data_IF_989146733756
#
_entry.id   IF_989146733756
#
_cell.length_a   1.000
_cell.length_b   1.000
_cell.length_c   1.000
_cell.angle_alpha   90.00
_cell.angle_beta   90.00
_cell.angle_gamma   90.00
#
_symmetry.space_group_name_H-M   'P 1'
#
loop_
_entity.id
_entity.type
_entity.pdbx_description
1 polymer ?
#
# COMPACT_ATOMS: atom_id res chain seq x y z
N UNK A 1 -7.91 -52.03 -56.40
CA UNK A 1 -7.74 -51.95 -57.96
C UNK A 1 -7.43 -50.88 -58.22
N UNK A 2 -6.46 -50.75 -58.98
CA UNK A 2 -5.96 -49.80 -59.87
C UNK A 2 -6.17 -48.29 -59.57
N UNK A 3 -4.80 -47.59 -59.33
CA UNK A 3 -3.65 -47.26 -59.93
C UNK A 3 -4.24 -46.18 -60.89
N UNK A 4 -3.22 -45.35 -60.89
CA UNK A 4 -2.48 -44.23 -62.06
C UNK A 4 -2.66 -42.78 -61.20
N UNK A 5 -1.13 -42.45 -61.08
CA UNK A 5 0.12 -42.08 -62.32
C UNK A 5 -1.03 -40.38 -63.19
N UNK A 6 0.14 -39.24 -63.27
CA UNK A 6 1.26 -38.84 -63.79
C UNK A 6 1.36 -37.42 -63.26
N UNK A 7 2.11 -36.61 -63.24
CA UNK A 7 3.69 -36.14 -63.42
C UNK A 7 3.78 -35.60 -64.46
N UNK A 8 4.75 -34.30 -64.17
CA UNK A 8 5.21 -33.27 -64.98
C UNK A 8 4.61 -31.74 -64.95
N UNK A 9 5.46 -30.95 -64.80
CA UNK A 9 6.13 -30.29 -64.99
C UNK A 9 7.28 -29.37 -64.34
N UNK A 10 8.79 -29.07 -64.05
CA UNK A 10 9.85 -28.12 -63.73
C UNK A 10 9.88 -27.28 -64.69
N UNK A 11 9.88 -25.82 -63.98
CA UNK A 11 11.27 -24.63 -64.99
C UNK A 11 11.06 -23.86 -63.72
N UNK A 12 12.97 -23.74 -63.81
CA UNK A 12 13.82 -22.98 -63.89
C UNK A 12 13.84 -21.56 -63.11
N UNK A 13 14.61 -21.42 -61.72
CA UNK A 13 15.62 -20.69 -61.94
C UNK A 13 15.46 -18.62 -62.33
N UNK A 14 15.57 -18.53 -60.84
CA UNK A 14 16.58 -16.88 -61.16
C UNK A 14 16.79 -16.62 -59.45
N UNK A 15 18.09 -16.83 -59.39
CA UNK A 15 19.03 -16.15 -58.21
C UNK A 15 19.11 -14.77 -58.61
N UNK A 16 18.41 -14.47 -57.73
CA UNK A 16 18.85 -13.01 -56.95
C UNK A 16 19.82 -12.86 -55.48
N UNK A 17 20.92 -12.66 -55.88
CA UNK A 17 21.84 -12.73 -54.35
C UNK A 17 21.91 -11.19 -53.67
N UNK A 18 20.88 -11.41 -52.98
CA UNK A 18 21.09 -9.92 -52.00
C UNK A 18 21.97 -9.92 -51.33
N UNK A 19 22.49 -9.74 -50.83
CA UNK A 19 23.76 -9.29 -49.81
C UNK A 19 23.29 -8.40 -49.13
N UNK A 20 22.39 -8.91 -48.05
CA UNK A 20 21.92 -8.31 -46.75
C UNK A 20 23.00 -8.26 -45.75
N UNK A 21 23.82 -7.25 -45.73
CA UNK A 21 24.72 -6.68 -44.75
C UNK A 21 24.04 -7.01 -43.39
N UNK A 22 24.33 -7.75 -42.35
CA UNK A 22 23.72 -7.99 -41.29
C UNK A 22 24.26 -6.87 -40.71
N UNK A 23 24.43 -5.04 -40.29
CA UNK A 23 24.84 -4.87 -39.62
C UNK A 23 23.95 -5.29 -37.92
N UNK A 24 24.88 -5.49 -37.63
CA UNK A 24 24.50 -6.23 -35.93
C UNK A 24 24.27 -5.17 -35.16
N UNK A 25 22.96 -4.26 -35.12
CA UNK A 25 22.47 -3.52 -33.68
C UNK A 25 22.35 -4.51 -32.64
N UNK A 26 23.08 -4.78 -31.71
CA UNK A 26 23.31 -5.10 -30.48
C UNK A 26 22.27 -4.16 -29.67
N UNK A 27 21.18 -4.46 -29.36
CA UNK A 27 20.00 -3.71 -28.90
C UNK A 27 20.90 -3.97 -27.31
N UNK A 28 21.00 -3.08 -26.73
CA UNK A 28 21.22 -2.91 -25.67
C UNK A 28 20.26 -3.64 -25.11
N UNK A 29 21.55 -5.15 -23.93
CA UNK A 29 20.80 -5.50 -22.54
C UNK A 29 19.87 -4.04 -21.91
N UNK A 30 18.47 -3.79 -22.08
CA UNK A 30 17.54 -3.16 -21.16
C UNK A 30 18.53 -4.06 -19.56
N UNK A 31 19.29 -3.44 -18.97
CA UNK A 31 18.98 -3.72 -17.73
C UNK A 31 17.84 -3.20 -17.25
N UNK A 32 16.81 -4.50 -16.38
CA UNK A 32 15.72 -4.29 -16.14
C UNK A 32 15.45 -3.65 -15.06
N UNK A 33 16.19 -2.31 -14.89
CA UNK A 33 15.58 -1.07 -14.14
C UNK A 33 15.26 -0.26 -14.93
N UNK A 34 14.31 -0.03 -15.47
CA UNK A 34 13.42 1.27 -15.97
C UNK A 34 13.20 1.64 -14.69
N UNK A 35 13.33 2.89 -14.33
CA UNK A 35 13.02 3.86 -13.39
C UNK A 35 11.33 3.38 -13.63
N UNK A 36 10.79 3.38 -12.35
CA UNK A 36 9.19 3.26 -12.29
C UNK A 36 8.64 4.77 -12.67
N UNK A 37 7.66 4.97 -13.84
CA UNK A 37 7.36 6.31 -14.10
C UNK A 37 6.19 7.16 -12.74
N UNK A 38 6.06 5.81 -12.27
CA UNK A 38 4.53 6.23 -11.80
C UNK A 38 4.85 5.35 -10.19
N UNK A 39 3.88 6.04 -9.54
CA UNK A 39 4.02 5.64 -7.68
C UNK A 39 2.88 5.07 -7.59
N UNK A 40 3.10 4.59 -6.52
CA UNK A 40 1.35 4.01 -5.89
C UNK A 40 1.48 4.48 -4.54
N UNK A 41 -0.04 4.98 -3.83
CA UNK A 41 -0.02 5.27 -2.60
C UNK A 41 -1.14 4.55 -2.39
N UNK A 42 -1.44 3.81 -1.61
CA UNK A 42 -2.49 2.89 -0.70
C UNK A 42 -3.30 3.59 0.17
N UNK A 43 -3.92 3.92 0.48
CA UNK A 43 -5.02 4.98 1.67
C UNK A 43 -5.76 3.26 2.32
N UNK A 44 -5.12 3.23 3.75
CA UNK A 44 -6.08 1.87 4.18
C UNK A 44 -6.55 2.52 5.64
N UNK A 45 -8.16 2.74 5.83
CA UNK A 45 -8.60 2.70 6.61
C UNK A 45 -10.60 1.37 6.96
N UNK A 46 -10.24 1.16 6.01
CA UNK A 46 -11.16 0.17 5.60
C UNK A 46 -12.77 1.72 5.12
N UNK A 47 -12.43 1.89 4.24
CA UNK A 47 -12.00 1.18 2.87
C UNK A 47 -10.56 1.05 2.18
N UNK A 48 -10.89 0.67 1.63
CA UNK A 48 -8.81 0.46 1.05
C UNK A 48 -8.87 0.42 -0.13
N UNK A 49 -7.95 1.64 -0.75
CA UNK A 49 -7.89 2.43 -1.97
C UNK A 49 -6.62 2.55 -2.33
N UNK A 50 -6.19 2.19 -3.69
CA UNK A 50 -4.76 2.59 -4.37
C UNK A 50 -5.18 3.81 -5.28
N UNK A 51 -4.28 4.18 -5.16
CA UNK A 51 -4.23 5.72 -5.92
C UNK A 51 -2.40 5.64 -6.81
N UNK A 52 -2.97 5.79 -7.88
CA UNK A 52 -1.73 5.43 -9.26
C UNK A 52 -1.56 6.75 -8.94
N UNK A 53 -0.02 7.24 -9.25
CA UNK A 53 0.42 9.13 -9.76
C UNK A 53 1.34 8.68 -10.81
N UNK A 54 1.77 9.62 -11.47
CA UNK A 54 2.95 10.13 -12.35
C UNK A 54 3.83 11.20 -11.71
N UNK A 55 4.91 10.83 -11.99
CA UNK A 55 6.04 12.26 -11.86
C UNK A 55 5.89 12.96 -11.40
N UNK A 56 4.47 13.82 -11.89
CA UNK A 56 4.05 15.50 -11.30
C UNK A 56 3.37 14.80 -10.22
N UNK A 57 3.11 14.14 -9.91
CA UNK A 57 2.35 13.83 -8.73
C UNK A 57 0.83 13.94 -9.08
N UNK A 58 0.22 13.44 -10.11
CA UNK A 58 -0.94 12.86 -10.76
C UNK A 58 -1.90 12.37 -10.66
N UNK A 59 -2.46 12.10 -10.02
CA UNK A 59 -3.37 10.62 -10.45
C UNK A 59 -3.40 10.51 -11.69
N UNK A 60 -3.49 9.08 -11.81
CA UNK A 60 -3.48 8.30 -12.97
C UNK A 60 -4.79 6.86 -13.33
N UNK A 61 -4.58 6.43 -11.94
CA UNK A 61 -5.54 5.44 -11.54
C UNK A 61 -6.41 5.38 -10.32
N UNK A 62 -7.35 5.11 -9.81
CA UNK A 62 -7.42 4.84 -8.24
C UNK A 62 -8.42 3.75 -8.64
N UNK A 63 -8.17 2.71 -7.62
CA UNK A 63 -8.39 1.12 -7.84
C UNK A 63 -9.02 0.75 -5.94
N UNK A 64 -10.22 0.08 -5.91
CA UNK A 64 -10.44 0.05 -4.46
C UNK A 64 -10.00 -1.43 -4.35
N UNK A 65 -9.23 -1.34 -3.34
CA UNK A 65 -8.86 -3.21 -3.11
C UNK A 65 -9.74 -3.69 -2.38
N UNK A 66 -10.39 -3.52 -1.57
CA UNK A 66 -11.68 -3.88 -1.00
C UNK A 66 -13.18 -3.95 -1.70
N UNK A 67 -14.23 -4.15 -1.31
CA UNK A 67 -15.74 -4.31 -1.79
C UNK A 67 -16.11 -2.40 -1.17
N UNK A 68 -15.84 -2.00 -0.14
CA UNK A 68 -16.11 -1.04 0.45
C UNK A 68 -15.32 0.12 -0.41
N UNK A 69 -14.01 -0.04 -0.68
CA UNK A 69 -12.95 0.71 -1.39
C UNK A 69 -13.67 0.94 -2.62
N UNK A 70 -14.17 0.01 -3.37
CA UNK A 70 -14.58 0.24 -4.73
C UNK A 70 -16.19 0.85 -4.38
N UNK A 71 -16.96 1.02 -3.97
CA UNK A 71 -17.97 1.56 -3.79
C UNK A 71 -17.69 3.17 -3.65
N UNK A 72 -16.27 3.86 -3.33
CA UNK A 72 -15.77 4.98 -2.65
C UNK A 72 -15.14 5.94 -3.93
N UNK A 73 -14.55 4.53 -4.97
CA UNK A 73 -14.55 4.83 -6.19
C UNK A 73 -15.10 4.77 -6.89
N UNK A 74 -16.36 4.48 -7.64
CA UNK A 74 -17.30 4.58 -7.96
C UNK A 74 -18.53 5.42 -7.96
N UNK A 75 -17.83 6.23 -6.15
CA UNK A 75 -18.56 7.65 -6.18
C UNK A 75 -17.86 8.99 -6.59
N UNK A 76 -16.44 8.30 -6.58
CA UNK A 76 -15.92 9.53 -6.99
C UNK A 76 -14.88 9.40 -8.66
N UNK A 77 -15.45 9.81 -9.29
CA UNK A 77 -15.40 9.56 -10.82
C UNK A 77 -13.97 10.28 -11.56
N UNK A 78 -14.19 11.81 -11.04
CA UNK A 78 -13.42 12.91 -11.56
C UNK A 78 -11.95 12.97 -10.83
N UNK A 79 -11.00 12.11 -11.18
CA UNK A 79 -10.04 12.15 -10.35
C UNK A 79 -8.26 12.37 -11.01
N UNK A 80 -8.89 11.69 -12.40
CA UNK A 80 -7.67 11.35 -13.29
C UNK A 80 -7.00 12.76 -13.75
N UNK A 81 -5.91 12.98 -13.52
CA UNK A 81 -5.08 14.19 -13.76
C UNK A 81 -4.90 15.26 -12.34
N UNK A 82 -5.60 15.03 -11.02
CA UNK A 82 -5.41 15.89 -10.23
C UNK A 82 -4.40 15.98 -9.58
N UNK A 83 -4.18 17.06 -8.51
CA UNK A 83 -3.14 15.87 -7.80
C UNK A 83 -3.36 15.33 -6.61
N UNK A 84 -1.82 13.97 -6.28
CA UNK A 84 -2.62 13.70 -5.17
C UNK A 84 -3.40 13.75 -4.10
N UNK A 85 -2.44 14.70 -3.59
CA UNK A 85 -2.96 15.33 -2.19
C UNK A 85 -4.50 15.88 -2.18
N UNK A 86 -4.77 16.59 -3.29
CA UNK A 86 -6.38 16.63 -3.42
C UNK A 86 -7.04 15.88 -3.41
N UNK A 87 -6.95 14.78 -4.12
CA UNK A 87 -7.33 13.56 -4.37
C UNK A 87 -8.04 12.81 -2.79
N UNK A 88 -6.12 12.81 -2.51
CA UNK A 88 -6.43 11.75 -0.83
C UNK A 88 -7.61 13.06 -0.10
N UNK A 89 -7.39 14.04 -0.04
CA UNK A 89 -8.34 14.85 1.03
C UNK A 89 -9.86 14.99 -0.09
N UNK A 90 -10.33 14.56 -1.12
CA UNK A 90 -11.40 14.44 -1.03
C UNK A 90 -11.98 12.85 -0.73
N UNK A 91 -11.18 12.11 -1.27
CA UNK A 91 -11.44 10.84 -0.57
C UNK A 91 -11.63 10.60 1.12
N UNK A 92 -10.54 11.09 1.72
CA UNK A 92 -11.06 11.26 3.19
C UNK A 92 -12.61 11.90 3.71
N UNK A 93 -12.96 12.44 2.86
CA UNK A 93 -14.38 13.85 2.84
C UNK A 93 -15.43 12.13 2.35
N UNK A 94 -15.33 11.68 1.18
CA UNK A 94 -16.21 10.75 0.43
C UNK A 94 -16.21 9.47 1.48
N UNK A 95 -14.87 8.74 2.26
CA UNK A 95 -15.10 7.80 3.26
C UNK A 95 -15.77 8.66 4.13
N UNK A 96 -15.79 9.68 5.05
CA UNK A 96 -16.26 10.14 6.10
C UNK A 96 -17.68 10.17 5.90
N UNK A 97 -18.74 10.59 4.78
CA UNK A 97 -19.92 10.66 4.31
C UNK A 97 -20.64 9.33 4.24
N UNK A 98 -19.77 8.38 3.57
CA UNK A 98 -20.26 6.84 3.41
C UNK A 98 -20.30 6.27 5.51
N UNK A 99 -19.65 7.11 5.92
CA UNK A 99 -19.99 6.79 7.38
C UNK A 99 -18.66 5.55 8.03
N UNK A 100 -17.45 5.63 7.40
CA UNK A 100 -16.72 4.45 7.95
C UNK A 100 -15.78 4.97 8.91
N UNK A 101 -15.74 6.37 9.10
CA UNK A 101 -15.26 6.74 10.62
C UNK A 101 -15.86 6.72 11.62
N UNK A 102 -17.24 5.99 11.38
CA UNK A 102 -18.18 6.19 12.69
C UNK A 102 -18.30 4.48 13.76
N UNK A 103 -17.77 3.77 13.36
CA UNK A 103 -16.94 2.46 13.95
C UNK A 103 -15.91 2.64 14.46
N UNK A 104 -16.01 2.21 15.00
CA UNK A 104 -14.86 2.30 16.00
C UNK A 104 -14.37 1.14 16.26
N UNK A 105 -13.00 0.75 17.10
CA UNK A 105 -12.95 -0.85 17.36
C UNK A 105 -12.23 -0.42 19.01
N UNK A 106 -12.78 -1.24 19.25
CA UNK A 106 -13.43 -1.18 20.54
C UNK A 106 -13.24 0.37 22.37
N UNK A 107 -13.92 1.21 21.04
CA UNK A 107 -13.63 2.37 21.61
C UNK A 107 -12.44 3.56 21.14
N UNK A 108 -11.87 2.59 20.17
CA UNK A 108 -10.59 3.23 19.73
C UNK A 108 -10.88 3.62 17.82
N UNK A 109 -10.80 4.91 17.59
CA UNK A 109 -10.97 5.17 16.48
C UNK A 109 -9.90 4.31 15.00
N UNK A 110 -10.41 5.17 14.16
CA UNK A 110 -9.74 3.17 13.58
C UNK A 110 -8.76 4.66 12.71
N UNK A 111 -7.26 3.83 12.52
CA UNK A 111 -5.95 4.49 12.14
C UNK A 111 -6.57 4.49 10.69
N UNK A 112 -5.88 5.48 9.68
CA UNK A 112 -5.24 5.42 9.09
C UNK A 112 -3.95 5.57 8.99
N UNK A 113 -3.86 4.61 7.57
CA UNK A 113 -2.75 3.92 7.11
C UNK A 113 -2.32 4.27 5.39
N UNK A 114 -1.26 5.44 5.27
CA UNK A 114 -1.18 6.12 4.38
C UNK A 114 0.50 5.07 3.64
N UNK A 115 0.15 3.93 2.93
CA UNK A 115 1.57 3.10 2.37
C UNK A 115 1.66 3.35 0.82
N UNK A 116 3.62 3.70 1.02
CA UNK A 116 3.73 3.82 -0.43
C UNK A 116 4.30 2.11 -0.88
N UNK A 117 3.68 1.89 -1.79
CA UNK A 117 4.69 0.92 -3.02
C UNK A 117 5.88 0.60 -2.75
N UNK A 118 6.55 -0.29 -2.85
CA UNK A 118 7.72 -0.04 -2.92
C UNK A 118 8.40 0.05 -4.22
N UNK A 119 9.66 0.96 -4.33
CA UNK A 119 10.12 1.51 -5.49
C UNK A 119 9.08 2.54 -6.92
N UNK A 120 7.90 3.02 -5.84
CA UNK A 120 7.14 4.33 -6.10
C UNK A 120 8.24 5.10 -6.81
N UNK A 121 7.67 5.48 -7.60
CA UNK A 121 8.58 7.60 -7.78
C UNK A 121 7.71 8.54 -6.64
N UNK A 122 8.73 9.34 -6.21
CA UNK A 122 8.72 10.26 -5.16
C UNK A 122 8.67 11.79 -6.09
N UNK A 123 7.11 12.54 -6.08
CA UNK A 123 7.33 13.61 -6.78
C UNK A 123 8.24 15.03 -6.28
N UNK A 124 8.38 14.55 -4.77
CA UNK A 124 9.07 15.15 -4.27
C UNK A 124 9.67 14.30 -2.90
N UNK A 125 10.77 14.86 -2.27
CA UNK A 125 11.42 13.80 -1.03
C UNK A 125 10.70 14.14 0.13
N UNK A 126 9.52 15.02 0.04
CA UNK A 126 8.72 15.57 1.14
C UNK A 126 7.65 14.40 0.84
N UNK A 127 7.13 14.09 -0.60
CA UNK A 127 5.71 13.47 -0.87
C UNK A 127 5.16 12.82 0.25
N UNK A 128 5.37 11.74 0.74
CA UNK A 128 4.66 11.50 2.16
C UNK A 128 4.60 11.98 2.80
N UNK A 129 4.96 13.04 3.37
CA UNK A 129 4.64 13.85 4.51
C UNK A 129 4.07 14.49 3.88
N UNK A 130 4.07 15.21 2.85
CA UNK A 130 2.68 16.05 2.65
C UNK A 130 1.43 15.40 2.75
N UNK A 131 1.38 14.53 2.16
CA UNK A 131 0.24 13.55 1.97
C UNK A 131 -0.33 13.11 3.49
N UNK A 132 0.56 13.13 4.43
CA UNK A 132 0.49 12.94 5.95
C UNK A 132 -0.09 14.33 6.31
N UNK A 133 0.23 15.03 6.20
CA UNK A 133 -0.26 16.29 6.79
C UNK A 133 -1.46 16.79 6.12
N UNK A 134 -1.88 16.86 5.42
CA UNK A 134 -2.79 17.05 4.15
C UNK A 134 -3.90 15.87 4.64
N UNK A 135 -3.22 14.92 4.95
CA UNK A 135 -4.49 13.39 5.85
C UNK A 135 -4.67 14.56 6.82
N UNK A 136 -4.05 14.87 7.45
CA UNK A 136 -4.12 15.22 9.17
C UNK A 136 -5.38 16.65 8.96
N UNK A 137 -4.83 17.32 8.27
CA UNK A 137 -5.49 18.41 7.93
C UNK A 137 -7.13 18.15 7.85
N UNK A 138 -7.46 17.34 6.72
CA UNK A 138 -9.10 16.70 6.49
C UNK A 138 -9.61 15.98 7.56
N UNK A 139 -8.87 15.09 8.38
CA UNK A 139 -9.24 14.59 9.57
C UNK A 139 -9.33 15.49 10.54
N UNK A 140 -8.47 16.50 11.05
CA UNK A 140 -9.11 17.65 11.56
C UNK A 140 -10.47 18.28 11.29
N UNK A 141 -10.32 18.86 9.96
CA UNK A 141 -11.55 19.69 9.34
C UNK A 141 -12.69 18.78 9.78
N UNK A 142 -13.12 17.74 9.47
CA UNK A 142 -14.21 16.88 9.84
C UNK A 142 -14.22 16.33 11.23
N UNK A 143 -14.00 17.22 12.39
CA UNK A 143 -13.16 16.83 13.33
C UNK A 143 -13.33 15.12 14.01
N UNK A 144 -12.71 14.25 13.21
CA UNK A 144 -12.01 13.04 13.11
C UNK A 144 -10.93 13.05 14.32
N UNK A 145 -11.03 12.02 15.01
CA UNK A 145 -9.47 11.28 16.23
C UNK A 145 -8.95 10.45 15.19
N UNK A 146 -8.86 10.33 13.76
CA UNK A 146 -8.12 8.99 13.62
C UNK A 146 -6.63 9.69 13.75
N UNK A 147 -5.67 8.20 14.16
CA UNK A 147 -4.17 8.74 13.87
C UNK A 147 -4.00 8.36 12.41
N UNK A 148 -2.95 9.01 12.09
CA UNK A 148 -2.32 8.82 10.50
C UNK A 148 -0.94 8.31 10.47
N UNK A 149 -0.71 7.04 10.07
CA UNK A 149 0.85 6.35 10.15
C UNK A 149 0.95 6.08 8.55
N UNK A 150 2.15 6.57 8.36
CA UNK A 150 2.77 6.33 7.13
C UNK A 150 3.74 5.30 7.21
N UNK A 151 3.57 4.71 5.97
CA UNK A 151 4.49 3.20 5.52
C UNK A 151 4.94 3.60 4.51
N UNK A 152 6.53 3.18 4.65
CA UNK A 152 7.58 3.46 3.10
C UNK A 152 8.38 2.31 2.85
N UNK A 153 9.56 2.44 1.96
CA UNK A 153 10.83 1.12 1.58
C UNK A 153 11.30 0.92 2.79
N UNK A 154 11.29 1.65 3.73
CA UNK A 154 12.33 1.26 4.90
C UNK A 154 11.56 0.44 6.02
N UNK A 155 10.18 0.61 6.29
CA UNK A 155 9.59 0.10 7.01
C UNK A 155 9.39 -1.29 7.02
N UNK A 156 10.15 -2.03 5.62
CA UNK A 156 9.54 -3.15 5.58
C UNK A 156 10.18 -4.16 6.09
N UNK A 157 9.94 -5.79 7.01
CA UNK A 157 11.53 -6.50 7.35
C UNK A 157 12.13 -7.07 6.56
N UNK A 158 13.20 -6.55 5.99
CA UNK A 158 14.17 -7.13 4.84
C UNK A 158 14.50 -9.29 4.87
N UNK A 159 14.06 -9.33 6.38
CA UNK A 159 14.65 -11.30 6.41
C UNK A 159 13.42 -11.70 5.77
N UNK A 160 11.90 -11.29 5.50
CA UNK A 160 11.01 -11.84 4.95
C UNK A 160 11.09 -11.17 3.03
N UNK A 161 11.99 -10.62 2.68
CA UNK A 161 12.30 -10.15 1.00
C UNK A 161 12.84 -11.44 0.58
N UNK A 162 12.21 -11.79 -0.56
CA UNK A 162 12.66 -13.15 -1.51
C UNK A 162 12.41 -12.45 -2.93
N UNK A 163 13.92 -13.42 -3.84
CA UNK A 163 14.00 -13.41 -5.09
C UNK A 163 13.88 -12.09 -5.44
N UNK A 164 14.73 -11.15 -4.82
CA UNK A 164 14.79 -9.89 -5.36
C UNK A 164 12.90 -8.39 -5.27
N UNK A 165 12.09 -9.49 -4.46
CA UNK A 165 10.83 -8.92 -4.14
C UNK A 165 10.99 -7.87 -3.39
N UNK A 166 10.46 -7.19 -2.38
CA UNK A 166 10.08 -6.39 -1.42
C UNK A 166 9.64 -7.25 0.28
N UNK A 167 9.85 -7.35 1.15
CA UNK A 167 8.86 -8.04 2.23
C UNK A 167 7.43 -7.95 2.05
N UNK A 168 6.54 -8.84 2.36
CA UNK A 168 5.13 -8.37 2.34
C UNK A 168 5.08 -7.71 3.98
N UNK A 169 5.57 -8.06 4.61
CA UNK A 169 5.42 -7.37 5.91
C UNK A 169 6.37 -6.26 6.01
N UNK A 170 5.67 -5.41 7.64
CA UNK A 170 6.11 -4.42 7.94
C UNK A 170 7.21 -4.88 9.10
N UNK A 171 8.00 -4.21 9.60
CA UNK A 171 8.57 -4.10 10.57
C UNK A 171 8.34 -4.50 11.83
N UNK A 172 8.62 -5.12 13.00
CA UNK A 172 7.87 -5.02 14.59
C UNK A 172 7.68 -3.56 15.19
N UNK A 173 9.27 -3.08 15.00
CA UNK A 173 9.54 -1.90 15.27
C UNK A 173 8.10 -0.76 14.52
N UNK A 174 7.62 -0.64 13.06
CA UNK A 174 7.15 -0.06 12.58
C UNK A 174 5.41 -0.64 13.12
N UNK A 175 4.88 -1.88 13.45
CA UNK A 175 4.06 -2.14 14.11
C UNK A 175 3.81 -1.73 15.31
N UNK A 176 4.98 -1.28 16.50
CA UNK A 176 5.09 -1.23 17.62
C UNK A 176 4.61 0.74 17.64
N UNK A 177 5.29 1.44 16.30
CA UNK A 177 4.81 3.03 16.09
C UNK A 177 3.38 3.37 15.95
N UNK A 178 2.64 2.21 15.27
CA UNK A 178 1.33 2.00 15.06
C UNK A 178 0.32 2.07 16.65
N UNK A 179 0.79 0.83 16.86
CA UNK A 179 -0.27 0.64 18.41
C UNK A 179 0.47 1.73 19.32
N UNK A 180 1.49 2.55 19.42
CA UNK A 180 1.57 3.89 20.08
C UNK A 180 0.83 5.31 19.75
N UNK A 181 0.95 4.84 18.66
CA UNK A 181 0.17 6.52 17.32
C UNK A 181 -1.73 6.18 17.93
N UNK A 182 -1.80 4.99 17.56
CA UNK A 182 -3.19 4.38 18.36
C UNK A 182 -3.78 5.16 19.53
N UNK A 183 -2.85 4.68 20.58
CA UNK A 183 -2.97 4.81 22.05
C UNK A 183 -2.75 6.22 22.40
N UNK A 184 -2.02 7.25 21.74
CA UNK A 184 -2.00 8.04 21.68
C UNK A 184 -0.91 8.44 22.88
N UNK A 185 0.53 7.44 22.78
CA UNK A 185 1.20 7.08 23.74
C UNK A 185 2.39 7.50 23.69
N UNK A 186 3.24 8.31 23.89
CA UNK A 186 4.75 8.55 23.78
C UNK A 186 5.42 7.32 23.82
N UNK A 187 6.29 6.83 22.78
CA UNK A 187 7.06 6.03 22.81
C UNK A 187 8.06 5.72 24.36
N UNK A 188 8.72 7.10 24.80
CA UNK A 188 9.11 6.94 25.71
C UNK A 188 8.45 6.51 27.53
N UNK A 189 7.22 5.98 27.06
CA UNK A 189 6.48 6.37 28.08
C UNK A 189 5.66 4.62 28.40
N UNK A 190 6.33 3.87 27.41
CA UNK A 190 5.42 2.90 26.70
C UNK A 190 7.13 1.42 27.51
N UNK A 191 5.85 0.78 28.12
CA UNK A 191 6.79 -0.89 28.27
C UNK A 191 6.08 -1.61 27.47
N UNK A 192 6.39 -2.48 26.28
CA UNK A 192 6.34 -3.82 25.48
C UNK A 192 6.55 -4.77 26.83
N UNK A 193 5.56 -5.20 27.02
CA UNK A 193 5.90 -6.87 28.02
C UNK A 193 5.27 -8.33 27.34
N UNK A 194 4.56 -8.00 25.84
CA UNK A 194 4.56 -8.78 24.73
C UNK A 194 4.81 -8.45 23.46
N UNK A 195 5.40 -9.36 22.51
CA UNK A 195 5.59 -8.98 21.09
C UNK A 195 5.98 -10.37 19.98
N UNK A 196 4.27 -10.49 19.50
CA UNK A 196 4.60 -11.63 18.82
C UNK A 196 4.24 -11.53 17.34
N UNK A 197 4.78 -11.86 16.42
CA UNK A 197 4.08 -12.15 14.70
C UNK A 197 3.40 -13.65 14.88
N UNK A 198 2.02 -13.67 14.83
CA UNK A 198 0.92 -14.67 14.14
C UNK A 198 0.50 -14.90 13.10
N UNK A 199 -0.93 -15.51 13.11
CA UNK A 199 -2.09 -15.85 12.08
C UNK A 199 -3.04 -15.81 12.45
N UNK A 200 -3.72 -15.24 12.79
CA UNK A 200 -5.32 -14.85 13.27
C UNK A 200 -6.14 -15.52 11.90
N UNK A 201 -6.37 -16.57 11.81
CA UNK A 201 -7.53 -17.22 10.78
C UNK A 201 -7.46 -16.70 9.60
N UNK A 202 -4.88 -17.20 9.44
CA UNK A 202 -4.78 -16.85 7.97
C UNK A 202 -4.10 -15.63 7.75
N UNK A 203 -4.82 -14.45 8.40
CA UNK A 203 -3.97 -13.02 8.73
C UNK A 203 -2.85 -13.04 9.29
N UNK A 204 -1.83 -12.79 8.74
CA UNK A 204 -0.75 -12.35 9.46
C UNK A 204 -1.03 -10.87 10.60
N UNK A 205 -0.67 -11.27 11.76
CA UNK A 205 -0.43 -10.24 12.82
C UNK A 205 0.41 -9.67 13.43
N UNK A 206 0.66 -8.87 13.74
CA UNK A 206 1.64 -8.33 15.22
C UNK A 206 0.55 -8.23 16.52
N UNK A 207 0.63 -9.14 17.26
CA UNK A 207 0.06 -9.21 18.36
C UNK A 207 1.11 -8.08 19.92
N UNK A 208 0.24 -7.02 19.68
CA UNK A 208 1.53 -6.27 20.90
C UNK A 208 0.64 -6.00 22.29
N UNK A 209 1.33 -6.49 23.60
CA UNK A 209 1.26 -5.69 24.89
C UNK A 209 1.81 -4.72 25.47
N UNK A 210 1.01 -3.98 25.66
CA UNK A 210 2.05 -2.58 26.50
C UNK A 210 1.34 -2.07 27.70
N UNK A 211 2.27 -1.27 28.74
CA UNK A 211 1.94 -0.72 29.40
C UNK A 211 2.68 0.74 29.48
N UNK A 212 1.37 1.61 29.64
CA UNK A 212 1.81 3.07 29.91
C UNK A 212 1.04 3.70 30.68
N UNK A 213 1.16 4.91 31.43
CA UNK A 213 1.08 5.66 32.27
C UNK A 213 -0.54 4.89 32.87
N UNK A 214 0.37 4.20 33.58
CA UNK A 214 -1.39 2.93 34.23
C UNK A 214 -1.86 2.68 33.93
N UNK A 215 -1.98 2.35 32.17
CA UNK A 215 -3.02 1.35 31.53
C UNK A 215 -2.28 0.44 31.15
N UNK A 216 -3.12 -0.62 30.79
CA UNK A 216 -2.64 -1.87 29.95
C UNK A 216 -3.25 -1.92 28.30
N UNK A 217 -2.61 -1.95 27.20
CA UNK A 217 -3.10 -2.47 26.37
C UNK A 217 -2.79 -3.16 25.39
N UNK A 218 -3.79 -3.93 24.45
CA UNK A 218 -3.40 -4.88 23.60
C UNK A 218 -4.11 -4.78 22.32
N UNK A 219 -3.04 -4.70 21.34
CA UNK A 219 -3.24 -4.53 19.63
C UNK A 219 -2.89 -4.95 18.94
N UNK A 220 -3.73 -5.46 18.01
CA UNK A 220 -3.65 -6.40 16.74
C UNK A 220 -3.18 -5.46 15.80
N UNK A 221 -1.97 -5.81 15.05
CA UNK A 221 -1.44 -4.88 13.64
C UNK A 221 -1.88 -5.53 12.40
N UNK A 222 -2.22 -5.95 11.40
CA UNK A 222 -2.13 -6.21 10.50
C UNK A 222 -0.74 -6.52 9.61
N UNK A 223 -0.10 -7.51 9.57
CA UNK A 223 1.38 -7.45 9.23
C UNK A 223 1.80 -6.75 7.70
N UNK A 224 1.07 -6.90 6.71
CA UNK A 224 1.26 -6.28 5.30
C UNK A 224 0.53 -4.65 5.35
N UNK A 225 -0.34 -4.41 5.80
CA UNK A 225 -1.22 -3.16 5.67
C UNK A 225 -1.31 -1.98 7.08
N UNK A 226 -0.80 -2.65 7.97
CA UNK A 226 -0.37 -1.64 9.50
C UNK A 226 -1.83 -1.16 9.91
N UNK A 227 -2.90 -1.68 9.31
CA UNK A 227 -4.11 -1.44 9.89
C UNK A 227 -4.39 -2.54 11.54
N UNK A 228 -4.53 -1.31 12.27
CA UNK A 228 -5.30 -2.08 13.63
C UNK A 228 -6.45 -2.72 13.08
N UNK A 229 -6.28 -3.97 13.68
CA UNK A 229 -7.40 -4.96 13.74
C UNK A 229 -8.13 -5.55 15.05
N UNK A 230 -7.29 -5.44 15.98
CA UNK A 230 -7.60 -5.36 17.68
C UNK A 230 -7.43 -4.29 18.31
N UNK A 231 -7.99 -3.65 19.23
CA UNK A 231 -7.27 -2.22 20.00
C UNK A 231 -7.78 -2.40 21.35
N UNK A 232 -7.77 -2.80 22.37
CA UNK A 232 -8.41 -3.01 23.82
C UNK A 232 -7.49 -2.18 25.19
N UNK A 233 -8.12 -1.68 26.01
CA UNK A 233 -7.54 -1.11 26.83
C UNK A 233 -8.62 -1.12 28.29
N UNK A 234 -7.27 -1.40 29.17
CA UNK A 234 -7.77 -1.29 30.46
C UNK A 234 -6.77 -0.37 31.59
N UNK A 235 -7.62 0.29 32.40
CA UNK A 235 -6.88 0.69 33.54
C UNK A 235 -6.82 -0.23 34.90
N UNK A 236 -5.18 0.13 34.92
CA UNK A 236 -4.29 -0.94 35.60
C UNK A 236 -5.27 -0.41 36.80
N UNK A 237 -6.07 -1.48 37.64
CA UNK A 237 -7.04 -1.34 38.58
C UNK A 237 -6.07 -0.90 39.92
N UNK A 238 -6.56 0.29 40.44
CA UNK A 238 -6.23 0.39 42.44
C UNK A 238 -6.92 -0.82 43.00
N UNK A 239 -5.77 -1.93 43.27
CA UNK A 239 -6.23 -3.20 44.04
C UNK A 239 -6.38 -2.65 45.41
N UNK A 240 -7.51 -2.31 45.94
CA UNK A 240 -8.10 -2.16 47.10
C UNK A 240 -8.02 -3.21 48.24
#
# INVERSE_FOLDING_TARGET
>A
MKLRRKLFAAVSSLAVASAVLLAGCGAPAQDGTALKETGTLTLSVNPEIQIEYNRDGKVTALTGRNDDGKGIVEAYPDYIGKDCEDVLKDLIVEINEAGYFVDDIDGNKKNIVLQLEPGSVLPSDDFLADMSASTQDAVKGLNLSSGIVTIDDDDYDSAYAKDGKPSPYITLEKAQEIALTQANVEAADAVFDDKEFDHDDGTPIFELEFTANGNEYEYDIHAVTGKVVKAEHKTAGTQS
#
